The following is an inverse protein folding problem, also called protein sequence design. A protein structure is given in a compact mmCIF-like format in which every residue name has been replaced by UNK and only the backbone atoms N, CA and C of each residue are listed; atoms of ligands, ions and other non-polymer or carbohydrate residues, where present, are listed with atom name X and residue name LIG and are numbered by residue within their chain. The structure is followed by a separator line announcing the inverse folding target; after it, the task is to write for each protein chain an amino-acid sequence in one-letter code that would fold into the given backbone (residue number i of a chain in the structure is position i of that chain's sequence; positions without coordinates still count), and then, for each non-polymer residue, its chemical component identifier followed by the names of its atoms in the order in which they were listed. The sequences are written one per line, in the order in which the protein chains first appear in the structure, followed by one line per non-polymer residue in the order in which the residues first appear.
data_IF_808069726960
#
_entry.id   IF_808069726960
#
_cell.length_a   1.000
_cell.length_b   1.000
_cell.length_c   1.000
_cell.angle_alpha   90.00
_cell.angle_beta   90.00
_cell.angle_gamma   90.00
#
_symmetry.space_group_name_H-M   'P 1'
#
loop_
_entity.id
_entity.type
_entity.pdbx_description
1 polymer ?
#
# COMPACT_ATOMS: atom_id res chain seq x y z
N UNK A 1 2.05 -15.71 22.59
CA UNK A 1 3.15 -15.26 22.52
C UNK A 1 2.75 -14.28 21.83
N UNK A 2 3.14 -14.38 20.56
CA UNK A 2 2.85 -13.29 19.21
C UNK A 2 1.94 -12.07 19.66
N UNK A 3 0.50 -12.74 19.79
CA UNK A 3 -0.71 -11.31 20.19
C UNK A 3 -0.66 -10.45 20.89
N UNK A 4 0.20 -10.98 22.28
CA UNK A 4 0.91 -9.90 23.20
C UNK A 4 2.00 -9.34 22.75
N UNK A 5 2.93 -9.43 22.14
CA UNK A 5 4.16 -8.19 21.27
C UNK A 5 2.94 -7.61 20.47
N UNK A 6 2.24 -7.97 20.03
CA UNK A 6 1.77 -7.31 19.25
C UNK A 6 0.84 -6.20 19.84
N UNK A 7 0.06 -6.49 21.12
CA UNK A 7 -0.84 -5.44 21.40
C UNK A 7 0.01 -4.13 22.08
N UNK A 8 1.74 -4.69 22.99
CA UNK A 8 2.61 -4.35 23.11
C UNK A 8 3.09 -2.85 21.94
N UNK A 9 3.31 -3.56 21.10
CA UNK A 9 3.61 -2.49 20.17
C UNK A 9 2.66 -1.73 19.75
N UNK A 10 0.97 -1.77 19.38
CA UNK A 10 -0.32 -1.00 19.23
C UNK A 10 0.32 0.16 20.26
N UNK A 11 0.68 -0.62 21.63
CA UNK A 11 0.27 0.57 22.84
C UNK A 11 1.45 1.62 22.74
N UNK A 12 2.83 1.49 21.96
CA UNK A 12 4.45 1.92 21.88
C UNK A 12 3.76 2.77 21.02
N UNK A 13 3.19 2.72 19.72
CA UNK A 13 3.26 3.37 18.87
C UNK A 13 2.16 4.15 18.57
N UNK A 14 2.08 5.75 18.53
CA UNK A 14 0.71 6.60 18.20
C UNK A 14 0.15 6.15 17.13
N UNK A 15 -0.69 4.87 16.86
CA UNK A 15 -1.48 5.16 15.60
C UNK A 15 -2.64 5.40 15.29
N UNK A 16 -2.73 6.49 16.10
CA UNK A 16 -3.33 7.47 15.74
C UNK A 16 -2.67 8.42 14.78
N UNK A 17 -1.91 8.99 14.42
CA UNK A 17 -1.27 9.71 13.42
C UNK A 17 -1.50 8.65 11.81
N UNK A 18 -0.75 7.29 12.27
CA UNK A 18 -0.75 6.41 10.76
C UNK A 18 -2.94 6.49 10.45
N UNK A 19 -3.71 6.23 11.28
CA UNK A 19 -4.85 6.10 10.78
C UNK A 19 -5.48 7.40 10.21
N UNK A 20 -5.03 8.97 10.72
CA UNK A 20 -5.31 9.97 10.29
C UNK A 20 -4.53 10.45 8.61
N UNK A 21 -3.27 9.86 8.47
CA UNK A 21 -2.77 9.20 7.70
C UNK A 21 -3.78 8.68 6.55
N UNK A 22 -4.22 7.82 6.56
CA UNK A 22 -5.26 6.86 5.99
C UNK A 22 -5.91 7.57 5.54
N UNK A 23 -6.71 8.17 6.47
CA UNK A 23 -7.89 9.45 6.28
C UNK A 23 -7.49 10.38 5.44
N UNK A 24 -6.52 11.22 5.22
CA UNK A 24 -5.99 11.98 4.74
C UNK A 24 -5.82 11.36 2.75
N UNK A 25 -4.87 10.07 3.13
CA UNK A 25 -5.20 9.73 1.43
C UNK A 25 -6.21 9.56 1.00
N UNK A 26 -6.57 9.13 1.76
CA UNK A 26 -8.41 8.40 1.54
C UNK A 26 -9.29 9.37 0.64
N UNK A 27 -9.19 10.84 1.50
CA UNK A 27 -9.99 12.00 1.23
C UNK A 27 -9.42 12.85 -0.13
N UNK A 28 -8.05 12.35 -0.47
CA UNK A 28 -7.30 12.99 -1.46
C UNK A 28 -7.58 12.62 -3.03
N UNK A 29 -7.67 11.08 -2.81
CA UNK A 29 -7.72 10.08 -3.29
C UNK A 29 -9.22 10.25 -4.07
N UNK A 30 -10.33 10.65 -3.57
CA UNK A 30 -12.06 10.78 -3.46
C UNK A 30 -12.19 11.84 -4.70
N UNK A 31 -11.32 13.39 -3.95
CA UNK A 31 -10.91 14.83 -4.85
C UNK A 31 -10.74 14.14 -6.42
N UNK A 32 -9.41 13.37 -6.35
CA UNK A 32 -9.17 12.88 -7.58
C UNK A 32 -10.30 11.82 -8.59
N UNK A 33 -10.85 11.35 -7.67
CA UNK A 33 -12.15 10.24 -8.24
C UNK A 33 -12.65 10.88 -9.08
N UNK A 34 -13.49 12.55 -8.21
CA UNK A 34 -14.43 13.04 -8.97
C UNK A 34 -13.84 14.60 -9.59
N UNK A 35 -12.93 14.61 -10.03
CA UNK A 35 -12.05 15.12 -11.59
C UNK A 35 -12.30 14.47 -12.00
N UNK A 36 -11.72 13.07 -12.29
CA UNK A 36 -11.97 12.05 -13.34
C UNK A 36 -13.48 11.74 -14.18
N UNK A 37 -14.09 11.81 -13.17
CA UNK A 37 -15.80 11.62 -13.12
C UNK A 37 -16.17 13.17 -14.31
N UNK A 38 -16.13 13.85 -13.33
CA UNK A 38 -16.43 15.35 -14.25
C UNK A 38 -15.62 15.66 -15.10
N UNK A 39 -14.35 14.92 -15.75
CA UNK A 39 -13.60 15.22 -17.11
C UNK A 39 -14.44 14.33 -18.11
N UNK A 40 -15.00 13.17 -17.36
CA UNK A 40 -15.62 11.77 -18.20
C UNK A 40 -17.24 12.24 -18.45
N UNK A 41 -17.83 13.23 -18.04
CA UNK A 41 -18.76 13.85 -18.14
C UNK A 41 -18.85 15.48 -19.32
N UNK A 42 -17.93 16.05 -19.13
CA UNK A 42 -17.37 17.37 -20.24
C UNK A 42 -16.90 16.86 -21.31
N UNK A 43 -16.41 15.50 -21.42
CA UNK A 43 -15.52 15.60 -22.58
C UNK A 43 -16.82 14.84 -23.63
N UNK A 44 -16.70 15.67 -24.81
CA UNK A 44 -17.74 15.32 -25.82
C UNK A 44 -16.65 14.69 -27.33
N UNK A 45 -15.36 15.02 -26.97
CA UNK A 45 -14.42 14.35 -27.67
C UNK A 45 -13.46 13.11 -27.85
N UNK A 46 -12.88 13.13 -29.02
CA UNK A 46 -12.07 11.78 -28.79
C UNK A 46 -11.19 11.11 -28.00
N UNK A 47 -10.43 11.49 -27.11
CA UNK A 47 -9.56 11.82 -25.82
C UNK A 47 -10.79 11.21 -24.41
N UNK A 48 -11.95 11.71 -24.64
CA UNK A 48 -12.25 11.23 -23.18
C UNK A 48 -12.96 9.76 -23.29
N UNK A 49 -12.89 9.16 -24.54
CA UNK A 49 -13.41 7.65 -24.93
C UNK A 49 -12.44 6.58 -23.71
N UNK A 50 -11.24 7.05 -23.45
CA UNK A 50 -10.78 6.53 -22.64
C UNK A 50 -10.63 6.78 -20.98
N UNK A 51 -11.76 7.93 -20.76
CA UNK A 51 -12.40 7.88 -19.48
C UNK A 51 -13.65 7.67 -19.56
N UNK A 52 -14.59 7.20 -20.55
CA UNK A 52 -15.88 7.07 -20.64
C UNK A 52 -16.16 5.46 -20.06
N UNK A 53 -15.40 4.58 -19.45
CA UNK A 53 -15.60 3.51 -18.92
C UNK A 53 -15.01 3.24 -17.43
N UNK A 54 -16.32 3.13 -16.44
CA UNK A 54 -16.00 3.05 -15.02
C UNK A 54 -14.46 2.40 -14.77
N UNK A 55 -14.29 0.88 -15.24
CA UNK A 55 -13.04 0.26 -15.25
C UNK A 55 -11.94 1.22 -15.40
N UNK A 56 -11.98 1.92 -16.36
CA UNK A 56 -10.83 2.94 -16.55
C UNK A 56 -10.18 3.94 -15.35
N UNK A 57 -11.63 4.13 -14.65
CA UNK A 57 -11.07 5.31 -13.92
C UNK A 57 -10.96 4.40 -12.67
N UNK A 58 -11.34 3.13 -12.66
CA UNK A 58 -11.00 2.50 -11.51
C UNK A 58 -9.67 2.38 -11.26
N UNK A 59 -9.21 1.88 -12.54
CA UNK A 59 -7.50 1.50 -12.67
C UNK A 59 -6.91 2.43 -12.38
N UNK A 60 -7.18 3.48 -12.98
CA UNK A 60 -6.16 5.02 -12.65
C UNK A 60 -6.47 4.98 -11.10
N UNK A 61 -7.63 4.79 -10.09
CA UNK A 61 -7.67 5.25 -8.81
C UNK A 61 -7.11 4.47 -8.02
N UNK A 62 -6.98 2.85 -8.61
CA UNK A 62 -6.20 1.96 -8.24
C UNK A 62 -4.57 1.96 -7.93
N UNK A 63 -4.31 2.58 -9.14
CA UNK A 63 -2.58 2.95 -9.37
C UNK A 63 -2.07 3.75 -8.45
N UNK A 64 -3.36 5.25 -8.52
CA UNK A 64 -2.58 6.41 -7.66
C UNK A 64 -2.84 5.53 -6.13
N UNK A 65 -3.84 5.00 -5.37
CA UNK A 65 -3.74 4.48 -4.46
C UNK A 65 -2.43 3.30 -4.05
N UNK A 66 -1.86 2.36 -4.76
CA UNK A 66 -0.99 1.67 -4.66
C UNK A 66 -0.31 2.36 -4.35
N UNK A 67 0.32 3.98 -5.34
CA UNK A 67 1.62 4.58 -4.57
C UNK A 67 2.01 5.12 -3.77
N UNK A 68 0.14 5.75 -3.06
CA UNK A 68 0.23 6.41 -1.97
C UNK A 68 0.38 5.14 -0.70
N UNK A 69 -0.43 4.06 -0.76
CA UNK A 69 -0.45 2.86 0.53
C UNK A 69 1.03 2.63 0.33
N UNK A 70 1.73 2.44 -0.75
CA UNK A 70 2.95 1.62 -0.72
C UNK A 70 4.08 2.66 0.57
N UNK A 71 4.05 4.44 -0.33
CA UNK A 71 4.60 4.91 0.34
C UNK A 71 4.27 4.66 1.90
N UNK A 72 3.07 4.82 2.65
CA UNK A 72 2.54 4.94 3.73
C UNK A 72 2.96 3.28 4.60
N UNK A 73 3.05 2.79 3.77
CA UNK A 73 3.96 1.07 4.22
C UNK A 73 5.37 1.10 4.81
N UNK A 74 6.01 2.11 3.61
CA UNK A 74 7.24 2.68 4.07
C UNK A 74 7.85 2.97 5.14
N UNK A 75 7.25 4.00 5.16
CA UNK A 75 6.95 5.08 6.45
C UNK A 75 6.73 4.19 7.50
N UNK A 76 5.52 3.41 7.93
CA UNK A 76 5.54 2.45 8.98
C UNK A 76 6.48 1.32 9.01
N UNK A 77 7.40 0.79 8.08
CA UNK A 77 8.24 0.01 8.61
C UNK A 77 9.86 0.49 8.41
N UNK A 78 10.22 1.76 8.00
CA UNK A 78 11.02 2.28 8.66
C UNK A 78 11.32 2.99 9.85
N UNK A 79 9.71 3.39 10.41
CA UNK A 79 9.73 3.78 11.49
C UNK A 79 9.66 2.81 12.83
N UNK A 80 9.33 1.66 12.09
CA UNK A 80 9.54 0.33 13.28
C UNK A 80 10.75 -0.21 13.23
N UNK A 81 11.30 -0.69 12.04
CA UNK A 81 12.34 -1.35 11.82
C UNK A 81 13.82 -0.02 12.26
N UNK A 82 13.89 0.35 10.79
CA UNK A 82 15.13 1.08 11.36
C UNK A 82 15.44 1.93 12.19
N UNK A 83 14.22 3.12 12.54
CA UNK A 83 14.62 3.85 13.77
C UNK A 83 14.89 3.01 15.67
N UNK A 84 14.61 1.50 15.36
CA UNK A 84 14.92 1.07 16.34
C UNK A 84 16.21 0.44 16.11
N UNK A 85 16.74 0.18 15.06
CA UNK A 85 18.14 -0.83 14.63
C UNK A 85 19.24 0.47 14.56
N UNK A 86 18.57 2.11 14.52
CA UNK A 86 19.83 2.78 14.00
C UNK A 86 19.80 3.20 15.31
N UNK A 87 18.93 3.54 15.72
CA UNK A 87 19.13 4.61 17.24
C UNK A 87 19.48 4.12 18.59
N UNK A 88 19.72 5.24 19.48
CA UNK A 88 19.79 4.71 21.09
C UNK A 88 18.69 4.02 21.76
N UNK A 89 18.05 3.30 21.05
CA UNK A 89 17.18 1.79 21.23
C UNK A 89 17.69 0.84 21.18
N UNK A 90 18.87 0.31 20.67
CA UNK A 90 19.52 -1.06 20.33
C UNK A 90 19.95 -1.70 21.73
N UNK A 91 20.13 -0.97 22.61
CA UNK A 91 20.14 -1.29 23.91
C UNK A 91 19.37 -2.28 24.35
N UNK A 92 17.84 -1.87 24.45
CA UNK A 92 16.87 -2.22 24.76
C UNK A 92 16.19 -3.67 24.12
N UNK A 93 16.84 -3.04 22.89
CA UNK A 93 16.45 -4.42 22.06
C UNK A 93 17.45 -6.12 22.46
N UNK A 94 18.23 -5.66 23.15
CA UNK A 94 19.39 -6.27 24.07
C UNK A 94 18.88 -7.03 25.06
N UNK A 95 18.49 -6.51 25.97
CA UNK A 95 17.18 -6.74 27.14
C UNK A 95 16.17 -7.33 27.04
N UNK A 96 15.42 -7.63 25.70
CA UNK A 96 14.38 -8.04 25.87
C UNK A 96 14.27 -9.80 25.74
N UNK A 97 13.94 -10.72 26.64
CA UNK A 97 14.05 -11.82 26.93
C UNK A 97 13.37 -12.24 25.42
N UNK A 98 13.03 -12.10 24.46
CA UNK A 98 12.28 -12.48 23.59
C UNK A 98 13.07 -12.18 22.14
N UNK A 99 12.88 -13.32 21.11
CA UNK A 99 14.03 -13.50 19.77
C UNK A 99 13.27 -12.82 18.92
N UNK A 100 14.19 -11.72 18.67
CA UNK A 100 14.69 -10.58 17.56
C UNK A 100 13.60 -10.80 15.94
N UNK A 101 14.23 -12.06 16.11
CA UNK A 101 13.17 -12.99 14.70
C UNK A 101 11.59 -12.91 14.68
N UNK A 102 11.16 -13.49 16.06
CA UNK A 102 9.58 -13.54 16.42
C UNK A 102 9.30 -12.19 16.53
N UNK A 103 9.82 -10.88 16.92
CA UNK A 103 9.78 -9.61 17.57
C UNK A 103 9.74 -9.26 15.85
N UNK A 104 10.59 -9.54 15.22
CA UNK A 104 10.26 -8.62 13.51
C UNK A 104 9.39 -9.25 12.71
N UNK A 105 8.95 -10.83 13.20
CA UNK A 105 7.74 -11.00 12.41
C UNK A 105 6.17 -10.65 12.90
N UNK A 106 6.49 -10.12 14.38
CA UNK A 106 5.26 -9.52 14.73
C UNK A 106 5.15 -8.05 14.28
N UNK A 107 6.00 -7.25 14.03
CA UNK A 107 5.91 -6.19 13.23
C UNK A 107 5.61 -5.97 11.73
N UNK A 108 6.10 -7.33 11.34
CA UNK A 108 5.57 -7.04 10.21
C UNK A 108 4.27 -7.43 9.82
N UNK A 109 3.74 -9.14 10.72
CA UNK A 109 2.21 -8.82 10.45
C UNK A 109 1.54 -7.37 10.73
N UNK A 110 2.04 -6.74 11.90
CA UNK A 110 0.86 -5.21 11.97
C UNK A 110 1.19 -4.47 11.33
N UNK A 111 2.41 -4.18 10.40
CA UNK A 111 2.42 -3.32 9.24
C UNK A 111 1.82 -3.57 8.00
N UNK A 112 1.64 -5.50 8.06
CA UNK A 112 0.34 -5.54 6.66
C UNK A 112 -0.53 -5.76 7.29
N UNK A 113 -1.33 -5.75 8.10
CA UNK A 113 -2.79 -5.98 8.96
C UNK A 113 -3.05 -4.23 8.36
N UNK A 114 -2.45 -3.36 8.76
CA UNK A 114 -3.22 -1.94 8.98
C UNK A 114 -2.72 -1.14 7.53
N UNK A 115 -1.87 -1.52 6.94
CA UNK A 115 -1.26 -1.31 5.36
C UNK A 115 -2.62 -2.21 4.29
N UNK A 116 -2.76 -3.20 4.17
CA UNK A 116 -3.77 -4.09 3.85
C UNK A 116 -5.28 -3.45 4.32
N UNK A 117 -5.24 -3.43 5.64
CA UNK A 117 -6.61 -3.33 6.05
C UNK A 117 -6.98 -1.59 5.40
N UNK A 118 -6.07 -0.84 5.98
CA UNK A 118 -5.99 0.59 5.85
C UNK A 118 -6.70 1.01 3.52
N UNK A 119 -5.29 0.23 3.13
CA UNK A 119 -6.35 0.42 1.70
C UNK A 119 -7.64 -0.15 1.21
N UNK A 120 -8.17 -1.38 1.59
CA UNK A 120 -8.90 -1.67 1.58
C UNK A 120 -10.60 -1.09 2.11
N UNK A 121 -10.10 -0.29 3.46
CA UNK A 121 -11.09 -0.03 4.09
C UNK A 121 -11.33 1.39 3.51
N UNK A 122 -10.14 2.23 2.96
CA UNK A 122 -10.21 3.45 2.39
C UNK A 122 -10.72 3.66 0.57
N UNK A 123 -10.57 2.24 -0.14
CA UNK A 123 -10.41 2.15 -0.91
C UNK A 123 -13.30 1.81 -1.07
N UNK A 124 -13.11 1.21 -0.03
CA UNK A 124 -14.65 0.73 0.35
C UNK A 124 -15.16 1.92 0.63
N UNK A 125 -14.58 3.18 1.39
CA UNK A 125 -15.33 4.29 1.85
C UNK A 125 -15.19 5.46 0.50
N UNK A 126 -14.97 5.24 -0.51
CA UNK A 126 -14.26 5.73 -1.32
C UNK A 126 -15.79 5.32 -2.87
N UNK A 127 -15.90 4.20 -3.12
CA UNK A 127 -16.56 3.04 -3.34
C UNK A 127 -18.21 3.59 -3.09
N UNK A 128 -18.49 3.35 -1.73
CA UNK A 128 -19.42 3.74 -1.26
C UNK A 128 -20.08 5.40 -0.98
N UNK A 129 -19.27 5.79 -1.12
CA UNK A 129 -19.37 7.52 -1.24
C UNK A 129 -19.50 7.93 -3.13
N UNK A 130 -18.85 7.28 -4.02
CA UNK A 130 -19.37 7.29 -5.38
C UNK A 130 -20.39 6.34 -5.81
N UNK A 131 -20.72 5.53 -5.20
CA UNK A 131 -22.16 4.57 -5.41
C UNK A 131 -23.48 5.74 -4.77
N UNK A 132 -23.38 6.55 -3.84
CA UNK A 132 -24.47 7.33 -3.05
C UNK A 132 -24.44 8.18 -4.59
N UNK A 133 -23.04 8.59 -4.72
CA UNK A 133 -23.25 10.05 -5.91
C UNK A 133 -23.95 9.80 -6.89
N UNK A 134 -23.77 8.65 -7.60
CA UNK A 134 -24.30 8.06 -8.97
C UNK A 134 -25.69 7.59 -8.90
N UNK A 135 -26.51 7.11 -7.60
CA UNK A 135 -27.97 7.47 -7.51
C UNK A 135 -28.30 9.05 -7.94
N UNK A 136 -28.02 9.99 -6.95
CA UNK A 136 -27.78 11.32 -7.31
C UNK A 136 -28.07 11.74 -8.91
N UNK A 137 -26.66 11.52 -9.01
CA UNK A 137 -26.08 12.24 -10.35
C UNK A 137 -25.84 10.60 -11.02
N UNK A 138 -26.02 10.69 -12.23
CA UNK A 138 -25.47 9.17 -12.94
C UNK A 138 -24.47 10.49 -13.76
N UNK A 139 -23.23 10.13 -13.57
CA UNK A 139 -22.02 10.74 -14.21
C UNK A 139 -21.31 10.34 -14.89
N UNK A 140 -21.93 8.79 -15.12
CA UNK A 140 -20.85 8.07 -16.08
C UNK A 140 -22.76 6.98 -16.83
N UNK A 141 -22.04 7.33 -18.79
CA UNK A 141 -22.94 6.44 -19.21
C UNK A 141 -23.07 4.97 -19.18
N UNK A 142 -22.61 4.27 -18.09
CA UNK A 142 -22.58 2.62 -18.61
C UNK A 142 -23.40 1.94 -17.13
N UNK A 143 -23.50 0.45 -17.27
CA UNK A 143 -24.44 -0.33 -16.49
C UNK A 143 -23.54 -0.98 -15.30
N UNK A 144 -23.63 -0.82 -14.34
CA UNK A 144 -22.81 -1.17 -13.17
C UNK A 144 -23.35 -2.73 -13.21
N UNK A 145 -22.48 -4.01 -13.70
CA UNK A 145 -22.61 -5.06 -13.51
C UNK A 145 -22.22 -5.74 -12.06
N UNK A 146 -22.90 -6.77 -11.64
CA UNK A 146 -21.99 -7.36 -10.55
C UNK A 146 -21.18 -8.03 -10.84
N UNK A 147 -20.65 -8.11 -11.99
CA UNK A 147 -19.10 -9.12 -12.40
C UNK A 147 -18.19 -8.53 -12.22
N UNK A 148 -18.10 -7.10 -12.56
CA UNK A 148 -17.42 -5.89 -12.75
C UNK A 148 -16.84 -5.52 -10.99
N UNK A 149 -18.04 -5.82 -9.75
CA UNK A 149 -17.64 -5.51 -8.80
C UNK A 149 -16.83 -6.35 -8.32
N UNK A 150 -17.00 -7.82 -8.62
CA UNK A 150 -15.83 -8.71 -7.90
C UNK A 150 -14.54 -8.32 -8.60
N UNK A 151 -14.41 -8.41 -10.20
CA UNK A 151 -13.10 -8.15 -10.46
C UNK A 151 -12.59 -6.87 -10.07
N UNK A 152 -13.19 -5.58 -9.81
CA UNK A 152 -12.54 -4.13 -8.64
C UNK A 152 -11.93 -4.98 -7.39
N UNK A 153 -12.55 -5.75 -6.57
CA UNK A 153 -12.30 -5.89 -5.46
C UNK A 153 -11.28 -7.12 -5.84
N UNK A 154 -11.07 -8.27 -6.75
CA UNK A 154 -9.60 -8.80 -6.87
C UNK A 154 -8.93 -8.17 -6.86
N UNK A 155 -8.80 -7.34 -8.12
CA UNK A 155 -7.55 -5.97 -8.71
C UNK A 155 -6.95 -5.35 -7.15
N UNK A 156 -7.89 -4.96 -6.70
CA UNK A 156 -7.63 -4.16 -5.21
C UNK A 156 -6.89 -4.80 -4.56
N UNK A 157 -7.36 -5.91 -4.27
CA UNK A 157 -6.46 -6.50 -3.53
C UNK A 157 -5.35 -7.37 -3.74
N UNK A 158 -4.90 -7.63 -5.50
CA UNK A 158 -3.52 -7.75 -5.65
C UNK A 158 -3.04 -6.73 -5.72
N UNK A 159 -3.51 -5.33 -5.53
CA UNK A 159 -2.60 -3.91 -5.72
C UNK A 159 -2.17 -4.33 -3.96
N UNK A 160 -3.13 -4.42 -3.14
CA UNK A 160 -2.58 -3.72 -1.68
C UNK A 160 -1.85 -4.59 -1.06
N UNK A 161 -1.83 -6.13 -1.78
CA UNK A 161 -0.32 -6.66 -1.69
C UNK A 161 0.80 -6.72 -2.47
N UNK A 162 0.87 -6.17 -3.53
CA UNK A 162 1.53 -5.74 -4.42
C UNK A 162 1.82 -4.10 -3.52
N UNK A 163 1.69 -3.52 -2.79
CA UNK A 163 1.81 -2.11 -2.07
C UNK A 163 2.88 -3.01 -1.11
N UNK A 164 2.48 -3.61 -0.02
CA UNK A 164 3.25 -4.41 0.97
C UNK A 164 4.21 -4.78 0.07
N UNK A 165 4.65 -5.02 -0.77
CA UNK A 165 6.04 -6.38 -1.11
C UNK A 165 6.88 -4.98 -1.38
N UNK A 166 6.48 -3.85 -2.17
CA UNK A 166 7.13 -2.55 -2.61
C UNK A 166 7.84 -2.28 -1.22
N UNK A 167 7.12 -2.39 0.02
CA UNK A 167 6.91 -1.76 1.41
C UNK A 167 8.41 -1.94 1.80
N UNK A 168 8.76 -3.39 1.68
CA UNK A 168 9.30 -4.62 2.09
C UNK A 168 10.67 -4.44 1.48
N UNK A 169 10.88 -4.40 0.49
CA UNK A 169 11.74 -4.12 -0.51
C UNK A 169 12.30 -2.83 -0.39
N UNK A 170 11.80 -1.66 -0.69
CA UNK A 170 11.87 -0.24 0.03
C UNK A 170 12.64 -0.46 2.23
N UNK A 171 12.16 -0.79 2.62
CA UNK A 171 12.77 -1.14 3.48
C UNK A 171 14.21 -1.74 3.53
N UNK A 172 14.70 -2.66 3.18
CA UNK A 172 15.18 -3.39 2.47
C UNK A 172 17.03 -2.23 2.31
N UNK A 173 16.77 -1.69 0.87
CA UNK A 173 17.27 -0.51 0.95
C UNK A 173 17.61 0.36 1.84
N UNK A 174 16.88 1.06 2.72
CA UNK A 174 17.19 1.82 3.51
C UNK A 174 17.50 1.45 4.86
N UNK A 175 17.57 -0.50 4.98
CA UNK A 175 17.95 -1.04 6.18
C UNK A 175 19.82 -0.79 6.21
N UNK A 176 19.85 -1.05 4.88
CA UNK A 176 21.22 -1.30 4.49
C UNK A 176 22.07 0.36 4.62
N UNK A 177 21.73 1.86 4.16
CA UNK A 177 21.78 2.70 4.70
C UNK A 177 21.55 3.71 6.34
N UNK A 178 20.77 2.40 7.02
CA UNK A 178 20.44 2.81 8.45
C UNK A 178 19.76 4.25 8.10
N UNK A 179 19.23 4.45 6.91
CA UNK A 179 18.34 5.69 7.18
C UNK A 179 17.10 6.10 6.48
N UNK A 180 16.24 6.72 7.64
CA UNK A 180 14.54 6.44 7.33
C UNK A 180 14.53 7.08 5.92
N UNK A 181 15.05 8.21 5.21
CA UNK A 181 14.60 9.28 4.28
C UNK A 181 14.48 8.12 3.10
N UNK A 182 15.85 7.32 2.91
CA UNK A 182 15.75 6.58 1.53
C UNK A 182 14.94 5.75 1.39
N UNK A 183 14.44 5.04 2.99
CA UNK A 183 13.57 3.76 2.67
C UNK A 183 12.40 4.38 1.58
N UNK A 184 12.09 5.97 2.36
CA UNK A 184 11.01 6.51 1.88
C UNK A 184 11.18 6.80 -0.03
N UNK A 185 12.23 7.50 -0.40
CA UNK A 185 12.57 7.91 -1.56
C UNK A 185 12.86 6.38 -2.38
N UNK A 186 13.38 5.23 -2.05
CA UNK A 186 13.31 4.18 -2.94
C UNK A 186 11.86 3.45 -3.08
N UNK A 187 10.74 3.87 -2.11
CA UNK A 187 9.39 3.50 -2.08
C UNK A 187 8.45 4.13 -2.96
N UNK A 188 8.72 5.49 -3.45
CA UNK A 188 8.36 6.02 -4.23
C UNK A 188 8.96 5.67 -5.50
N UNK A 189 9.99 5.69 -5.44
CA UNK A 189 10.50 5.32 -7.13
C UNK A 189 10.01 4.15 -7.65
N UNK A 190 9.85 3.07 -6.84
CA UNK A 190 9.43 1.86 -7.09
C UNK A 190 8.57 1.85 -7.49
N UNK A 191 7.47 2.85 -6.44
CA UNK A 191 5.74 3.04 -6.32
C UNK A 191 5.76 3.49 -7.67
N UNK A 192 6.05 4.73 -8.09
CA UNK A 192 5.75 5.18 -9.22
C UNK A 192 6.03 4.25 -10.80
N UNK A 193 6.98 3.71 -10.60
CA UNK A 193 7.51 3.14 -11.60
C UNK A 193 6.51 2.01 -12.30
N UNK A 194 5.78 1.21 -11.00
CA UNK A 194 5.14 0.35 -11.17
C UNK A 194 3.21 0.76 -11.19
N UNK A 195 2.99 1.68 -10.54
CA UNK A 195 2.18 2.74 -11.02
C UNK A 195 1.14 2.88 -12.98
N UNK A 196 2.58 2.97 -13.84
CA UNK A 196 2.28 2.82 -15.19
C UNK A 196 2.26 1.35 -15.84
N UNK A 197 2.56 0.49 -14.85
CA UNK A 197 1.96 -1.00 -15.14
C UNK A 197 0.85 -1.21 -14.62
N UNK A 198 0.59 -0.76 -13.92
CA UNK A 198 -1.16 -0.92 -12.96
C UNK A 198 -1.98 -0.02 -13.95
N UNK A 199 -1.72 0.74 -14.47
CA UNK A 199 -2.79 1.58 -15.41
C UNK A 199 -2.84 0.47 -16.76
N UNK A 200 -2.59 -0.15 -17.30
CA UNK A 200 -2.38 -1.09 -18.22
C UNK A 200 -4.06 -2.58 -18.01
N UNK A 201 -3.84 -2.55 -16.87
CA UNK A 201 -4.58 -3.43 -16.13
C UNK A 201 -6.17 -3.50 -17.17
N UNK A 202 -6.60 -2.73 -17.12
CA UNK A 202 -7.94 -2.09 -18.54
C UNK A 202 -7.74 -2.96 -19.76
N UNK A 203 -6.41 -2.77 -20.33
CA UNK A 203 -6.77 -3.55 -21.13
C UNK A 203 -6.25 -5.42 -21.20
N UNK A 204 -5.08 -5.27 -20.21
CA UNK A 204 -4.62 -6.92 -20.33
C UNK A 204 -4.18 -7.07 -18.45
N UNK A 205 -4.28 -7.82 -17.74
CA UNK A 205 -3.82 -7.97 -16.77
C UNK A 205 -2.53 -9.21 -16.72
N UNK A 206 -2.03 -9.60 -17.83
CA UNK A 206 -0.81 -10.57 -17.78
C UNK A 206 0.44 -9.53 -17.31
N UNK A 207 0.72 -8.44 -17.88
CA UNK A 207 2.13 -7.67 -17.91
C UNK A 207 2.41 -7.18 -15.89
N UNK A 208 0.89 -6.99 -15.10
CA UNK A 208 0.62 -6.69 -13.83
C UNK A 208 0.80 -8.03 -13.29
N UNK A 209 0.49 -9.13 -13.49
CA UNK A 209 0.75 -10.36 -12.70
C UNK A 209 1.92 -10.92 -12.64
N UNK A 210 2.94 -10.91 -13.79
CA UNK A 210 4.03 -10.96 -14.09
C UNK A 210 4.90 -10.15 -13.14
N UNK A 211 5.13 -9.20 -13.20
CA UNK A 211 5.09 -7.89 -12.38
C UNK A 211 5.56 -8.14 -10.88
N UNK A 212 3.90 -8.70 -10.49
CA UNK A 212 3.34 -8.80 -9.06
C UNK A 212 4.34 -10.38 -8.73
N UNK A 213 4.34 -11.16 -9.61
CA UNK A 213 5.35 -12.14 -9.10
C UNK A 213 7.10 -12.06 -8.64
N UNK A 214 7.08 -11.20 -9.83
CA UNK A 214 8.90 -10.72 -9.66
C UNK A 214 9.11 -9.78 -8.23
N UNK A 215 8.40 -8.95 -7.87
CA UNK A 215 8.33 -8.61 -6.69
C UNK A 215 7.83 -8.87 -5.23
N UNK A 216 7.04 -9.81 -5.77
CA UNK A 216 6.91 -10.89 -4.40
C UNK A 216 7.99 -11.82 -4.05
N UNK A 217 8.76 -12.23 -5.18
CA UNK A 217 10.13 -13.09 -4.68
C UNK A 217 10.92 -12.09 -4.48
N UNK A 218 11.03 -11.04 -5.12
CA UNK A 218 12.23 -9.81 -4.27
C UNK A 218 11.78 -9.42 -2.97
N UNK A 219 10.75 -9.37 -2.56
CA UNK A 219 10.26 -9.07 -0.90
C UNK A 219 10.64 -10.51 -0.09
N UNK A 220 10.08 -11.55 -0.47
CA UNK A 220 10.21 -12.85 0.53
C UNK A 220 12.00 -12.39 0.59
N UNK A 221 12.97 -12.65 -0.70
CA UNK A 221 14.27 -12.21 -0.20
C UNK A 221 14.55 -11.31 0.43
N UNK A 222 14.43 -9.92 0.68
CA UNK A 222 14.20 -8.84 1.19
C UNK A 222 14.33 -9.07 2.63
N UNK A 223 12.98 -9.63 2.96
CA UNK A 223 12.54 -10.29 4.41
C UNK A 223 13.69 -11.10 5.14
N UNK A 224 14.13 -12.69 4.13
CA UNK A 224 14.59 -13.44 4.96
C UNK A 224 16.15 -12.69 5.16
N UNK A 225 16.98 -11.17 4.42
CA UNK A 225 18.32 -10.80 4.39
C UNK A 225 18.19 -10.03 5.37
N UNK A 226 16.83 -9.15 6.00
CA UNK A 226 16.78 -8.28 6.64
C UNK A 226 16.72 -9.48 8.50
N UNK A 227 15.96 -10.63 8.09
CA UNK A 227 15.97 -11.34 9.28
C UNK A 227 17.50 -12.36 9.79
N UNK A 228 18.09 -12.58 8.59
CA UNK A 228 19.50 -13.16 8.46
C UNK A 228 20.58 -12.38 9.36
N UNK A 229 20.37 -10.65 8.68
CA UNK A 229 21.50 -9.19 9.43
C UNK A 229 21.19 -8.89 10.89
N UNK A 230 19.38 -9.45 10.76
CA UNK A 230 19.37 -8.93 12.60
C UNK A 230 19.75 -9.98 13.26
N UNK A 231 19.84 -11.25 13.19
CA UNK A 231 20.34 -12.40 13.89
C UNK A 231 22.16 -12.42 14.04
N UNK A 232 22.67 -12.25 13.31
CA UNK A 232 24.19 -11.94 13.26
C UNK A 232 24.66 -10.47 13.32
N UNK A 233 23.58 -9.71 13.72
CA UNK A 233 23.99 -8.82 14.93
C UNK A 233 24.49 -8.63 16.67
N UNK A 234 23.85 -10.28 16.70
CA UNK A 234 24.12 -10.59 17.73
C UNK A 234 25.36 -11.26 18.31
N UNK A 235 26.46 -11.82 16.97
CA UNK A 235 27.80 -12.25 17.48
C UNK A 235 28.91 -10.99 17.45
#
# INVERSE_FOLDING_TARGET
MIRKLIYLEIKKYQLKTYFLAIGIISLVILIFLYTFALIAYAGGEVDAIEFSTYENIWTLINALQTVAYAVLISVMFSTFIIKEYAGKLNLLLFTYPVDKSTLLKAKVLLVSIIGIGGMLFGSALIFLIFFISEQIFPLVPDTFSFGNIIKIWGELLLCSVYALCVGIVATKIGFIKMSVQTTIVSAIIIASCSANIISTMSYTNLPFLFLWGIMAIISTISYCTIVHKTIRMDI
#
